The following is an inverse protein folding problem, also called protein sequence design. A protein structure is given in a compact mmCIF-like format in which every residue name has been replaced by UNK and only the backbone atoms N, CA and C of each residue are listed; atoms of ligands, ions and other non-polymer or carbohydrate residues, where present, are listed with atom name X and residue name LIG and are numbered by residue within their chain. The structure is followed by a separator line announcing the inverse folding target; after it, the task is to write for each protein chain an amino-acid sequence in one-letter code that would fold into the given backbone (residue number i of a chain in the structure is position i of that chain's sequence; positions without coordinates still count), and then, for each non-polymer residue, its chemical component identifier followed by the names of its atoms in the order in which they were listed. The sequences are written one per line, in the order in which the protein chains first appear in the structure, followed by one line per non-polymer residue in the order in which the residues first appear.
data_IF_727242754506
#
_entry.id   IF_727242754506
#
_cell.length_a   1.000
_cell.length_b   1.000
_cell.length_c   1.000
_cell.angle_alpha   90.00
_cell.angle_beta   90.00
_cell.angle_gamma   90.00
#
_symmetry.space_group_name_H-M   'P 1'
#
loop_
_entity.id
_entity.type
_entity.pdbx_description
1 polymer ?
#
# COMPACT_ATOMS: atom_id res chain seq x y z
N UNK A 1 -20.97 -8.58 1.52
CA UNK A 1 -20.21 -8.27 2.73
C UNK A 1 -18.77 -7.61 2.32
N UNK A 2 -18.12 -6.41 2.70
CA UNK A 2 -16.82 -5.70 1.87
C UNK A 2 -15.91 -5.24 2.78
N UNK A 3 -14.28 -5.68 2.84
CA UNK A 3 -13.58 -4.98 3.69
C UNK A 3 -12.82 -3.82 3.03
N UNK A 4 -12.67 -2.91 4.45
CA UNK A 4 -11.71 -1.62 3.86
C UNK A 4 -10.55 -1.71 4.04
N UNK A 5 -9.89 -0.72 3.03
CA UNK A 5 -8.26 -0.67 3.54
C UNK A 5 -8.36 0.74 2.88
N UNK A 6 -7.24 1.13 3.73
CA UNK A 6 -6.89 2.35 3.86
C UNK A 6 -5.44 3.57 3.08
N UNK A 7 -5.58 4.32 2.42
CA UNK A 7 -4.46 5.40 1.43
C UNK A 7 -4.68 6.37 2.35
N UNK A 8 -3.51 7.05 2.57
CA UNK A 8 -3.53 8.82 2.16
C UNK A 8 -2.60 9.13 1.49
N UNK A 9 -3.29 9.49 0.05
CA UNK A 9 -2.45 9.97 -0.93
C UNK A 9 -3.03 11.42 -1.36
N UNK A 10 -2.38 11.54 -2.91
CA UNK A 10 -2.44 13.20 -3.11
C UNK A 10 -3.11 12.89 -4.26
N UNK A 11 -3.29 14.48 -5.06
CA UNK A 11 -3.57 14.51 -6.37
C UNK A 11 -2.37 15.26 -6.77
N UNK A 12 -2.00 14.74 -7.94
CA UNK A 12 -0.60 15.27 -8.51
C UNK A 12 -1.12 15.36 -10.21
N UNK A 13 -0.27 16.46 -10.85
CA UNK A 13 -0.80 16.21 -12.48
C UNK A 13 -1.35 15.47 -13.13
N UNK A 14 -0.88 14.04 -12.98
CA UNK A 14 -0.43 13.00 -13.75
C UNK A 14 -1.92 11.81 -13.30
N UNK A 15 -1.84 11.63 -11.67
CA UNK A 15 -2.78 10.67 -11.86
C UNK A 15 -3.60 11.60 -10.23
N UNK A 16 -4.78 10.46 -9.79
CA UNK A 16 -5.42 11.08 -8.65
C UNK A 16 -5.13 10.03 -6.86
N UNK A 17 -5.21 10.64 -5.93
CA UNK A 17 -5.53 10.18 -4.70
C UNK A 17 -5.96 8.82 -5.03
N UNK A 18 -7.30 8.65 -5.73
CA UNK A 18 -7.99 7.61 -5.83
C UNK A 18 -7.73 6.53 -6.57
N UNK A 19 -6.56 6.85 -7.91
CA UNK A 19 -5.90 5.90 -8.70
C UNK A 19 -6.06 4.62 -8.21
N UNK A 20 -5.88 4.06 -8.99
CA UNK A 20 -6.37 2.04 -9.05
C UNK A 20 -5.23 1.81 -10.21
N UNK A 21 -4.18 2.51 -10.82
CA UNK A 21 -2.78 2.04 -11.92
C UNK A 21 -1.95 1.70 -11.36
N UNK A 22 -1.40 2.36 -9.93
CA UNK A 22 -0.52 2.21 -8.98
C UNK A 22 0.57 2.90 -9.82
N UNK A 23 -0.19 4.19 -10.20
CA UNK A 23 1.12 4.91 -11.71
C UNK A 23 2.15 5.56 -10.45
N UNK A 24 1.59 6.11 -9.09
CA UNK A 24 3.19 6.51 -8.36
C UNK A 24 3.78 5.32 -7.73
N UNK A 25 3.84 4.09 -7.24
CA UNK A 25 4.80 3.46 -7.81
C UNK A 25 5.71 2.44 -8.14
N UNK A 26 4.70 2.55 -9.21
CA UNK A 26 5.53 2.46 -10.56
C UNK A 26 6.65 3.39 -10.98
N UNK A 27 6.72 4.18 -10.92
CA UNK A 27 7.27 5.04 -11.51
C UNK A 27 8.61 5.59 -10.29
N UNK A 28 8.25 5.53 -8.75
CA UNK A 28 9.19 5.76 -8.26
C UNK A 28 9.62 4.38 -7.30
N UNK A 29 9.06 3.07 -7.20
CA UNK A 29 9.20 1.77 -6.32
C UNK A 29 8.72 2.24 -5.24
N UNK A 30 8.73 1.00 -4.00
CA UNK A 30 8.49 0.96 -2.93
C UNK A 30 9.22 -0.17 -2.29
N UNK A 31 8.64 -0.92 -1.03
CA UNK A 31 9.39 -1.56 -0.56
C UNK A 31 9.44 -2.88 -1.15
N UNK A 32 8.63 -3.43 -1.64
CA UNK A 32 7.55 -4.35 -2.46
C UNK A 32 7.04 -3.88 -3.15
N UNK A 33 8.16 -3.16 -4.46
CA UNK A 33 8.33 -3.02 -5.94
C UNK A 33 9.74 -2.41 -6.50
N UNK A 34 9.94 -3.18 -7.72
CA UNK A 34 10.82 -1.63 -7.64
C UNK A 34 10.10 -1.05 -9.34
N UNK A 35 10.76 0.30 -9.30
CA UNK A 35 10.47 0.82 -10.64
C UNK A 35 9.90 0.24 -11.71
N UNK A 36 8.92 0.36 -12.44
CA UNK A 36 8.91 -0.39 -13.57
C UNK A 36 7.31 -0.79 -13.32
N UNK A 37 7.31 -1.61 -12.15
CA UNK A 37 6.03 -2.31 -11.81
C UNK A 37 5.20 -1.98 -11.05
N UNK A 38 3.89 -1.35 -11.50
CA UNK A 38 2.40 -1.19 -10.66
C UNK A 38 2.01 -1.59 -9.05
N UNK A 39 1.84 -0.96 -8.38
CA UNK A 39 1.55 -1.53 -7.37
C UNK A 39 0.50 -0.35 -6.58
N UNK A 40 -0.62 -0.97 -5.68
CA UNK A 40 -1.07 0.26 -5.07
C UNK A 40 -0.45 -1.00 -3.54
N UNK A 41 0.00 0.70 -2.88
CA UNK A 41 -0.12 0.38 -1.21
C UNK A 41 -1.37 1.38 -0.48
N UNK A 42 -1.66 0.23 0.74
CA UNK A 42 -2.56 0.77 1.27
C UNK A 42 -2.64 0.21 2.89
N UNK A 43 -3.20 0.33 3.88
CA UNK A 43 -2.88 -0.28 5.09
C UNK A 43 -4.35 -0.90 5.77
N UNK A 44 -4.64 -1.62 6.49
CA UNK A 44 -5.40 -2.63 7.01
C UNK A 44 -6.38 -1.35 7.79
N UNK A 45 -5.77 -0.14 8.02
CA UNK A 45 -6.15 0.77 9.08
C UNK A 45 -5.51 1.98 8.91
N UNK A 46 -6.63 3.08 9.17
CA UNK A 46 -6.07 4.44 8.80
C UNK A 46 -5.01 4.84 10.08
N UNK A 47 -4.81 4.41 11.46
CA UNK A 47 -3.89 4.67 11.64
C UNK A 47 -2.47 4.30 11.16
N UNK A 48 -2.17 3.62 10.50
CA UNK A 48 -0.88 2.55 9.76
C UNK A 48 -0.74 3.61 8.65
N UNK A 49 -1.92 3.65 7.65
CA UNK A 49 -1.67 4.54 6.64
C UNK A 49 -1.09 5.75 7.30
N UNK A 50 -1.68 6.52 8.15
CA UNK A 50 -0.69 7.63 8.41
C UNK A 50 0.43 7.79 9.29
N UNK A 51 0.94 6.87 9.73
CA UNK A 51 2.23 6.54 10.18
C UNK A 51 3.15 6.29 9.06
N UNK A 52 2.53 5.71 8.19
CA UNK A 52 3.59 4.89 6.46
C UNK A 52 3.71 6.35 6.38
N UNK A 53 2.57 6.99 5.88
CA UNK A 53 2.89 8.32 5.10
C UNK A 53 3.78 9.27 5.74
N UNK A 54 3.81 9.39 7.35
CA UNK A 54 4.50 10.15 7.72
C UNK A 54 5.75 9.68 7.84
N UNK A 55 6.33 8.20 8.08
CA UNK A 55 7.90 7.96 7.92
C UNK A 55 8.01 8.29 6.52
N UNK A 56 7.62 7.99 5.65
CA UNK A 56 7.85 8.38 3.92
C UNK A 56 7.85 9.47 3.57
N UNK A 57 7.73 10.72 4.64
CA UNK A 57 7.60 12.34 4.06
C UNK A 57 8.76 13.02 5.05
N UNK A 58 9.21 12.47 5.88
CA UNK A 58 10.89 12.42 6.10
C UNK A 58 10.64 14.05 7.01
N UNK A 59 9.36 13.96 7.52
CA UNK A 59 8.71 15.03 8.29
C UNK A 59 8.25 16.48 7.77
N UNK A 60 8.30 16.47 6.53
CA UNK A 60 7.56 17.44 5.85
C UNK A 60 5.90 17.80 5.87
N UNK A 61 4.96 18.35 6.45
CA UNK A 61 3.47 18.36 6.42
C UNK A 61 3.11 18.32 5.20
N UNK A 62 2.73 17.59 3.88
CA UNK A 62 2.00 18.16 2.86
C UNK A 62 0.23 18.44 2.52
N UNK A 63 0.14 19.43 2.19
CA UNK A 63 -0.53 19.83 2.53
C UNK A 63 -2.00 19.42 1.67
N UNK A 64 -1.77 18.76 0.47
CA UNK A 64 -2.56 18.05 -0.38
C UNK A 64 -3.09 16.40 -0.67
N UNK A 65 -3.45 16.23 1.00
CA UNK A 65 -3.44 14.98 0.95
C UNK A 65 -5.34 14.43 1.54
N UNK A 66 -5.51 13.60 0.71
CA UNK A 66 -6.75 13.35 1.11
C UNK A 66 -6.30 11.41 1.54
N UNK A 67 -7.71 10.89 2.60
CA UNK A 67 -8.30 10.20 2.88
C UNK A 67 -8.92 9.01 1.91
N UNK A 68 -8.18 8.34 1.23
CA UNK A 68 -8.92 7.24 0.48
C UNK A 68 -9.04 5.44 0.97
N UNK A 69 -10.64 5.60 1.07
CA UNK A 69 -11.08 4.22 1.40
C UNK A 69 -10.90 3.20 -0.01
N UNK A 70 -10.53 2.34 0.30
CA UNK A 70 -10.33 1.03 -0.83
C UNK A 70 -11.53 0.12 -0.73
N UNK A 71 -12.52 -0.52 -1.40
CA UNK A 71 -13.76 -1.29 -0.84
C UNK A 71 -12.99 -2.55 -1.73
N UNK A 72 -13.09 -3.38 -0.84
CA UNK A 72 -12.37 -4.91 -1.50
C UNK A 72 -13.53 -5.99 -1.20
N UNK A 73 -14.37 -6.30 -2.20
CA UNK A 73 -15.62 -7.39 -1.66
C UNK A 73 -14.59 -8.91 -0.90
N UNK A 74 -15.54 -9.33 -0.23
CA UNK A 74 -15.32 -10.52 0.82
C UNK A 74 -14.38 -11.60 0.04
N UNK A 75 -14.78 -11.67 -1.23
CA UNK A 75 -14.79 -13.20 -2.00
C UNK A 75 -12.93 -12.67 -2.61
N UNK A 76 -13.00 -11.65 -2.73
CA UNK A 76 -11.29 -11.22 -3.09
C UNK A 76 -10.35 -11.30 -2.17
N UNK A 77 -10.71 -10.31 -1.08
CA UNK A 77 -10.37 -10.53 0.74
C UNK A 77 -10.18 -12.00 1.22
N UNK A 78 -10.55 -13.10 0.99
CA UNK A 78 -10.27 -14.11 1.24
C UNK A 78 -9.42 -14.88 0.36
N UNK A 79 -9.12 -14.54 -0.69
CA UNK A 79 -7.94 -15.08 -1.75
C UNK A 79 -7.17 -13.84 -1.31
N UNK A 80 -6.58 -13.44 -0.58
CA UNK A 80 -5.14 -12.81 -0.63
C UNK A 80 -4.27 -13.51 -0.05
N UNK A 81 -3.23 -13.24 -0.16
CA UNK A 81 -2.07 -14.30 0.24
C UNK A 81 -1.74 -13.33 1.61
N UNK A 82 -0.69 -13.92 2.38
CA UNK A 82 -0.79 -13.33 3.27
C UNK A 82 0.47 -13.27 3.78
N UNK A 83 2.19 -12.50 3.71
CA UNK A 83 3.05 -12.74 4.70
C UNK A 83 3.10 -12.32 6.23
N UNK A 84 3.40 -12.91 6.86
CA UNK A 84 3.03 -13.03 8.44
C UNK A 84 4.79 -12.45 8.99
N UNK A 85 5.29 -11.67 9.56
CA UNK A 85 6.21 -11.44 9.86
C UNK A 85 7.62 -12.20 10.71
N UNK A 86 6.55 -13.33 11.18
CA UNK A 86 7.17 -14.19 11.19
C UNK A 86 8.16 -15.51 10.62
N UNK A 87 7.15 -15.17 9.41
CA UNK A 87 7.55 -16.28 8.21
C UNK A 87 8.42 -15.20 7.28
N UNK A 88 8.81 -14.13 7.14
CA UNK A 88 8.73 -13.17 6.46
C UNK A 88 10.39 -13.20 6.12
N UNK A 89 11.30 -13.69 5.03
CA UNK A 89 12.40 -13.22 4.80
C UNK A 89 13.57 -12.80 5.72
N UNK A 90 14.53 -13.13 6.23
CA UNK A 90 15.32 -12.70 6.64
C UNK A 90 16.01 -11.19 6.06
N UNK A 91 15.80 -9.67 6.52
CA UNK A 91 15.83 -8.51 5.93
C UNK A 91 14.94 -8.18 5.13
N UNK A 92 13.49 -8.25 4.62
CA UNK A 92 11.98 -8.23 4.71
C UNK A 92 12.06 -6.42 5.14
N UNK A 93 12.27 -5.98 6.48
CA UNK A 93 12.62 -4.98 7.27
C UNK A 93 13.58 -4.16 6.94
N UNK A 94 14.61 -4.58 6.67
CA UNK A 94 16.06 -3.99 6.34
C UNK A 94 15.42 -2.40 6.02
N UNK A 95 16.40 -1.57 6.40
CA UNK A 95 16.43 -0.04 6.64
C UNK A 95 18.09 0.58 6.53
N UNK A 96 18.31 1.01 5.34
CA UNK A 96 17.30 1.34 3.85
C UNK A 96 16.96 0.03 3.53
N UNK A 97 15.34 -0.07 2.76
CA UNK A 97 15.33 -1.08 1.80
C UNK A 97 16.33 -1.60 1.38
N UNK A 98 16.20 -3.10 1.70
CA UNK A 98 17.23 -4.62 0.68
C UNK A 98 16.71 -4.96 -0.23
N UNK A 99 17.43 -6.10 -0.77
CA UNK A 99 16.88 -6.62 -2.04
C UNK A 99 15.66 -7.47 -2.02
N UNK A 100 15.85 -8.23 -0.46
CA UNK A 100 14.71 -9.21 0.13
C UNK A 100 13.60 -8.86 -0.08
N UNK A 101 12.60 -7.70 0.35
CA UNK A 101 11.38 -7.43 0.39
C UNK A 101 11.20 -7.28 -1.46
N UNK A 102 12.37 -6.61 -2.21
CA UNK A 102 11.81 -5.93 -3.58
C UNK A 102 12.05 -7.61 -4.20
N UNK A 103 12.67 -8.49 -4.17
CA UNK A 103 12.60 -9.83 -4.91
C UNK A 103 11.46 -10.46 -4.46
N UNK A 104 11.15 -10.34 -3.03
CA UNK A 104 9.47 -10.92 -2.66
C UNK A 104 8.09 -10.36 -3.58
N UNK A 105 8.58 -9.07 -3.77
CA UNK A 105 6.87 -8.36 -3.89
C UNK A 105 7.14 -8.43 -5.88
N UNK A 106 8.24 -8.49 -6.35
CA UNK A 106 8.48 -8.59 -7.02
C UNK A 106 8.11 -9.56 -7.99
N UNK A 107 8.26 -10.82 -7.14
CA UNK A 107 7.89 -11.97 -7.61
C UNK A 107 6.76 -12.51 -7.39
N UNK A 108 5.83 -11.76 -6.90
CA UNK A 108 4.78 -11.80 -6.46
C UNK A 108 3.80 -11.34 -7.57
N UNK A 109 4.19 -9.82 -7.93
CA UNK A 109 3.87 -9.49 -9.02
C UNK A 109 3.84 -9.62 -10.48
N UNK A 110 4.88 -10.30 -10.41
CA UNK A 110 5.04 -11.08 -11.65
C UNK A 110 4.05 -12.70 -11.77
N UNK A 111 3.82 -13.37 -10.62
CA UNK A 111 3.62 -14.44 -11.19
C UNK A 111 2.01 -14.37 -11.04
N UNK A 112 1.35 -13.10 -10.70
CA UNK A 112 -0.06 -12.68 -10.46
C UNK A 112 -0.91 -13.44 -9.82
N UNK A 113 -0.45 -14.22 -9.56
CA UNK A 113 -1.63 -15.39 -8.45
C UNK A 113 -2.68 -14.86 -8.05
N UNK A 114 -2.61 -13.97 -7.39
CA UNK A 114 -3.91 -12.85 -6.57
C UNK A 114 -3.80 -11.75 -7.11
N UNK A 115 -4.98 -11.29 -6.59
CA UNK A 115 -5.02 -9.48 -6.53
C UNK A 115 -4.57 -9.02 -5.35
N UNK A 116 -3.66 -9.36 -3.98
CA UNK A 116 -4.35 -8.96 -2.86
C UNK A 116 -2.96 -9.26 -2.09
N UNK A 117 -2.31 -9.27 -1.82
CA UNK A 117 -1.10 -9.59 -0.97
C UNK A 117 -1.25 -8.49 0.56
N UNK A 118 -1.32 -9.28 1.43
CA UNK A 118 -0.80 -8.85 3.21
C UNK A 118 0.67 -9.06 3.56
N UNK A 119 0.58 -7.35 3.62
CA UNK A 119 2.41 -7.88 3.82
C UNK A 119 2.86 -7.18 5.35
N UNK A 120 3.59 -7.29 6.14
CA UNK A 120 3.73 -6.55 7.56
C UNK A 120 4.66 -5.51 7.22
N UNK A 121 3.78 -4.57 8.30
CA UNK A 121 4.50 -2.58 8.22
C UNK A 121 6.29 -2.78 8.93
N UNK A 122 7.12 -2.13 7.89
CA UNK A 122 8.40 -2.16 9.00
C UNK A 122 8.16 -1.46 10.40
N UNK A 123 7.05 -0.58 9.86
CA UNK A 123 6.92 0.62 11.73
C UNK A 123 6.12 -0.73 12.66
N UNK A 124 5.40 -1.60 11.97
CA UNK A 124 4.52 -2.22 13.44
C UNK A 124 4.52 -3.45 12.62
N UNK A 125 5.37 -4.14 12.63
CA UNK A 125 5.50 -5.81 12.14
C UNK A 125 4.18 -6.63 12.50
N UNK A 126 3.31 -6.92 13.54
CA UNK A 126 1.98 -7.02 14.02
C UNK A 126 0.69 -6.56 12.91
N UNK A 127 0.97 -5.69 12.24
CA UNK A 127 -0.40 -4.79 11.57
C UNK A 127 0.33 -5.06 10.07
N UNK A 128 -0.52 -4.84 9.14
CA UNK A 128 -0.48 -5.25 7.52
C UNK A 128 -1.37 -3.90 6.71
N UNK A 129 0.26 -4.14 6.09
CA UNK A 129 -0.14 -3.09 4.40
C UNK A 129 -0.78 -4.11 3.80
N UNK A 130 -1.75 -3.93 2.45
CA UNK A 130 -2.43 -4.22 1.96
C UNK A 130 -2.04 -3.61 0.06
N UNK A 131 -1.23 -4.76 -0.18
CA UNK A 131 -0.49 -4.36 -1.54
C UNK A 131 -2.16 -5.01 -2.70
N UNK A 132 -1.95 -4.18 -3.28
CA UNK A 132 -3.09 -4.59 -4.65
C UNK A 132 -2.46 -4.52 -5.74
N UNK A 133 -2.33 -5.88 -6.23
CA UNK A 133 -1.79 -5.66 -8.10
C UNK A 133 -2.39 -5.58 -9.01
N UNK A 134 -2.84 -4.43 -9.55
CA UNK A 134 -3.60 -3.55 -10.73
C UNK A 134 -3.80 -4.37 -11.88
N UNK A 135 -2.71 -5.07 -12.41
CA UNK A 135 -2.86 -6.19 -13.41
C UNK A 135 -3.75 -7.43 -13.14
N UNK A 136 -4.04 -7.82 -12.09
CA UNK A 136 -4.81 -8.89 -11.29
C UNK A 136 -6.37 -8.70 -11.91
N UNK A 137 -6.92 -9.87 -12.76
CA UNK A 137 -8.42 -9.49 -13.15
C UNK A 137 -9.21 -9.57 -12.11
N UNK A 138 -8.86 -9.86 -11.08
CA UNK A 138 -9.91 -9.86 -9.74
C UNK A 138 -9.78 -8.34 -8.94
N UNK A 139 -8.82 -7.53 -9.67
CA UNK A 139 -8.49 -5.82 -8.97
C UNK A 139 -9.98 -4.73 -10.01
N UNK A 140 -10.23 -5.26 -11.25
CA UNK A 140 -11.26 -4.72 -11.50
C UNK A 140 -12.99 -4.38 -10.60
N UNK A 141 -12.68 -5.48 -9.73
CA UNK A 141 -13.61 -5.15 -8.23
C UNK A 141 -13.40 -4.36 -7.11
N UNK A 142 -12.19 -3.95 -6.73
CA UNK A 142 -12.00 -3.27 -6.06
C UNK A 142 -12.35 -1.38 -6.56
N UNK A 143 -12.71 -0.82 -5.89
CA UNK A 143 -12.94 0.50 -5.74
C UNK A 143 -12.28 1.47 -4.97
N UNK A 144 -11.29 2.68 -5.18
CA UNK A 144 -10.94 3.45 -4.39
C UNK A 144 -12.14 4.83 -4.03
N UNK A 145 -12.37 5.39 -3.18
CA UNK A 145 -13.13 6.81 -3.25
C UNK A 145 -12.33 7.59 -2.12
N UNK A 146 -11.73 8.52 -2.49
CA UNK A 146 -11.78 9.90 -2.11
C UNK A 146 -12.61 10.24 -1.05
N UNK A 147 -12.50 10.24 0.22
CA UNK A 147 -13.73 10.22 1.48
C UNK A 147 -13.26 11.46 2.13
N UNK A 148 -12.06 12.75 2.17
CA UNK A 148 -12.04 13.70 2.68
C UNK A 148 -10.82 13.85 2.94
N UNK A 149 -10.27 15.22 2.83
CA UNK A 149 -9.11 15.76 3.32
C UNK A 149 -8.10 14.71 3.95
N UNK A 150 -7.29 14.64 4.23
CA UNK A 150 -6.50 14.32 5.65
C UNK A 150 -5.69 15.51 5.85
N UNK A 151 -5.69 16.05 7.61
CA UNK A 151 -4.79 17.30 8.12
C UNK A 151 -3.96 16.14 9.47
N UNK A 152 -2.60 16.32 8.97
CA UNK A 152 -2.28 15.72 10.00
C UNK A 152 -2.20 17.01 11.45
N UNK A 153 -2.67 16.15 12.68
CA UNK A 153 -2.48 17.29 14.06
C UNK A 153 -1.14 18.02 14.06
N UNK A 154 -1.16 18.77 14.15
CA UNK A 154 0.00 20.04 14.47
C UNK A 154 0.98 19.26 16.15
N UNK A 155 0.28 18.21 16.73
CA UNK A 155 0.78 17.57 17.45
C UNK A 155 1.70 16.59 17.67
N UNK A 156 1.35 16.10 16.25
CA UNK A 156 2.31 14.93 15.96
C UNK A 156 3.68 15.20 15.63
N UNK A 157 4.67 15.28 16.44
CA UNK A 157 6.45 16.11 16.24
C UNK A 157 6.92 15.90 17.89
#
# INVERSE_FOLDING_TARGET
MTVHVWRIATDTPDYTADDMTGEGAKRTGGRWNRPGKPVLYTAENRSLACLETLVHLGGVLPLNRYLVRIDIPDVVWRRAQKLDHTAAPVGWDAIPRGKTSLDYGDAWLTANTGALLLVPSAIVPEEFNVLINPSHKDCARVKATKLRRWTYDARIW
#
